data_IF_704720161596
#
_entry.id   IF_704720161596
#
_cell.length_a   1.000
_cell.length_b   1.000
_cell.length_c   1.000
_cell.angle_alpha   90.00
_cell.angle_beta   90.00
_cell.angle_gamma   90.00
#
_symmetry.space_group_name_H-M   'P 1'
#
loop_
_entity.id
_entity.type
_entity.pdbx_description
1 polymer ?
#
# COMPACT_ATOMS: atom_id res chain seq x y z
N UNK A 1 -42.81 -4.01 -13.50
CA UNK A 1 -41.24 -3.98 -12.68
C UNK A 1 -40.65 -3.79 -11.98
N UNK A 2 -41.35 -3.39 -10.59
CA UNK A 2 -40.64 -3.22 -9.73
C UNK A 2 -40.29 -4.20 -8.91
N UNK A 3 -41.08 -5.82 -8.87
CA UNK A 3 -40.92 -6.77 -8.61
C UNK A 3 -39.38 -7.27 -9.32
N UNK A 4 -39.68 -7.52 -11.02
CA UNK A 4 -38.51 -7.66 -11.38
C UNK A 4 -37.28 -6.79 -10.88
N UNK A 5 -36.79 -5.88 -10.87
CA UNK A 5 -35.69 -5.07 -10.37
C UNK A 5 -35.64 -5.79 -8.67
N UNK A 6 -36.40 -5.63 -7.91
CA UNK A 6 -36.28 -6.19 -6.53
C UNK A 6 -35.69 -7.81 -6.77
N UNK A 7 -36.35 -8.94 -7.33
CA UNK A 7 -35.82 -10.01 -7.76
C UNK A 7 -34.18 -10.22 -8.12
N UNK A 8 -33.85 -9.27 -8.85
CA UNK A 8 -32.50 -8.87 -9.69
C UNK A 8 -31.59 -8.22 -8.59
N UNK A 9 -32.01 -7.22 -7.19
CA UNK A 9 -31.17 -6.55 -6.39
C UNK A 9 -30.81 -8.09 -5.49
N UNK A 10 -32.01 -9.23 -4.96
CA UNK A 10 -31.70 -10.25 -4.46
C UNK A 10 -31.03 -10.64 -4.88
N UNK A 11 -30.47 -11.49 -6.24
CA UNK A 11 -29.20 -12.01 -7.00
C UNK A 11 -28.35 -11.39 -6.81
N UNK A 12 -28.35 -10.03 -6.98
CA UNK A 12 -26.92 -9.77 -6.94
C UNK A 12 -26.32 -9.58 -5.66
N UNK A 13 -27.17 -9.26 -4.83
CA UNK A 13 -26.94 -9.51 -3.64
C UNK A 13 -26.24 -10.59 -2.48
N UNK A 14 -26.69 -11.67 -3.38
CA UNK A 14 -26.30 -13.32 -2.93
C UNK A 14 -24.89 -13.28 -3.53
N UNK A 15 -24.67 -12.68 -5.01
CA UNK A 15 -23.47 -12.81 -5.24
C UNK A 15 -22.61 -12.32 -4.57
N UNK A 16 -22.93 -11.22 -4.46
CA UNK A 16 -21.94 -10.02 -3.63
C UNK A 16 -21.46 -10.95 -2.34
N UNK A 17 -22.24 -11.28 -1.81
CA UNK A 17 -21.82 -12.11 -0.57
C UNK A 17 -21.10 -13.01 -0.82
N UNK A 18 -21.46 -13.99 -2.03
CA UNK A 18 -20.37 -15.09 -1.91
C UNK A 18 -19.05 -14.59 -2.28
N UNK A 19 -18.57 -13.49 -3.65
CA UNK A 19 -17.73 -12.69 -3.41
C UNK A 19 -16.86 -12.27 -2.76
N UNK A 20 -17.39 -11.82 -1.69
CA UNK A 20 -16.80 -11.37 -0.40
C UNK A 20 -16.41 -12.40 0.47
N UNK A 21 -16.71 -13.37 0.54
CA UNK A 21 -16.44 -14.63 1.19
C UNK A 21 -15.11 -15.50 0.82
N UNK A 22 -15.34 -15.16 -0.97
CA UNK A 22 -13.97 -15.55 -1.49
C UNK A 22 -12.86 -14.68 -1.75
N UNK A 23 -12.82 -13.44 -1.37
CA UNK A 23 -12.15 -12.68 -1.03
C UNK A 23 -11.70 -12.42 0.02
N UNK A 24 -12.38 -12.88 1.79
CA UNK A 24 -11.94 -13.37 2.61
C UNK A 24 -11.11 -14.19 3.12
N UNK A 25 -11.23 -15.15 1.87
CA UNK A 25 -10.82 -16.83 1.76
C UNK A 25 -9.30 -16.60 1.51
N UNK A 26 -9.57 -15.82 -0.23
CA UNK A 26 -8.44 -15.53 -0.81
C UNK A 26 -6.80 -14.83 0.02
N UNK A 27 -7.69 -13.81 1.23
CA UNK A 27 -7.09 -13.05 2.15
C UNK A 27 -6.15 -13.54 3.25
N UNK A 28 -6.46 -14.96 3.35
CA UNK A 28 -6.17 -15.82 4.33
C UNK A 28 -4.30 -15.76 4.28
N UNK A 29 -3.56 -15.89 5.10
CA UNK A 29 -2.22 -15.71 4.59
C UNK A 29 -2.04 -14.09 4.41
N UNK A 30 -2.43 -13.15 4.05
CA UNK A 30 -2.25 -11.76 3.84
C UNK A 30 -1.62 -11.21 5.19
N UNK A 31 -0.43 -10.89 5.13
CA UNK A 31 0.25 -9.97 5.94
C UNK A 31 -0.84 -8.19 6.09
N UNK A 32 -1.10 -8.46 7.66
CA UNK A 32 -1.76 -6.35 7.63
C UNK A 32 -0.79 -5.92 8.33
N UNK A 33 -0.67 -4.82 7.13
CA UNK A 33 0.96 -3.66 7.14
C UNK A 33 0.61 -2.85 8.40
N UNK A 34 -0.84 -2.40 8.59
CA UNK A 34 -1.44 -1.56 9.73
C UNK A 34 -0.87 -2.01 10.70
N UNK A 35 -0.78 -3.34 11.57
CA UNK A 35 -0.21 -3.95 12.53
C UNK A 35 1.10 -4.44 12.66
N UNK A 36 1.84 -3.96 11.34
CA UNK A 36 3.40 -4.03 11.78
C UNK A 36 3.80 -2.89 12.84
N UNK A 37 5.08 -3.52 13.41
CA UNK A 37 4.89 -2.83 15.07
C UNK A 37 5.84 -1.60 14.84
N UNK A 38 6.90 -1.23 13.92
CA UNK A 38 7.83 -0.29 13.52
C UNK A 38 7.52 1.14 13.30
N UNK A 39 5.99 1.20 12.80
CA UNK A 39 5.87 2.38 12.64
C UNK A 39 4.00 2.91 12.82
N UNK A 40 3.51 2.04 14.13
CA UNK A 40 2.21 2.23 14.53
C UNK A 40 1.60 3.19 14.76
N UNK A 41 2.40 4.41 15.30
CA UNK A 41 2.00 5.70 15.34
C UNK A 41 1.95 6.87 14.55
N UNK A 42 1.58 6.10 12.84
CA UNK A 42 1.59 7.34 11.90
C UNK A 42 0.24 7.03 11.26
N UNK A 43 -0.60 8.16 11.85
CA UNK A 43 -1.42 7.91 10.90
C UNK A 43 -1.69 8.14 9.48
N UNK A 44 -2.33 7.58 8.86
CA UNK A 44 -2.93 7.43 7.47
C UNK A 44 -1.54 7.86 6.53
N UNK A 45 -0.71 6.86 6.75
CA UNK A 45 0.46 7.17 5.66
C UNK A 45 0.24 6.68 4.32
N UNK A 46 1.05 7.50 3.04
CA UNK A 46 1.65 6.86 1.82
C UNK A 46 2.69 5.81 1.93
N UNK A 47 2.44 4.38 1.67
CA UNK A 47 2.92 3.21 1.95
C UNK A 47 3.56 3.32 0.78
N UNK A 48 5.21 2.81 0.70
CA UNK A 48 6.36 3.01 -0.18
C UNK A 48 6.76 1.62 -0.29
N UNK A 49 6.68 0.39 -0.92
CA UNK A 49 6.96 -0.79 -0.91
C UNK A 49 8.53 -0.59 -1.64
N UNK A 50 9.60 -0.78 -1.35
CA UNK A 50 10.79 -0.54 -2.12
C UNK A 50 11.08 -2.44 -2.24
N UNK A 51 11.65 -2.11 -3.76
CA UNK A 51 11.59 -3.48 -4.67
C UNK A 51 13.26 -3.44 -5.26
N UNK A 52 13.44 -4.50 -5.78
CA UNK A 52 14.95 -4.17 -6.05
C UNK A 52 14.49 -3.30 -7.86
N UNK A 53 13.54 -3.37 -8.48
CA UNK A 53 13.31 -2.24 -9.65
C UNK A 53 13.10 -1.36 -9.76
N UNK A 54 12.85 -0.54 -7.93
CA UNK A 54 12.32 0.72 -7.44
C UNK A 54 11.15 0.94 -6.82
N UNK A 55 10.37 1.27 -6.21
CA UNK A 55 9.12 1.58 -5.75
C UNK A 55 7.95 1.17 -5.94
N UNK A 56 7.37 0.67 -5.45
CA UNK A 56 5.79 0.40 -5.41
C UNK A 56 4.70 1.17 -4.80
N UNK A 57 3.86 2.07 -4.88
CA UNK A 57 3.33 3.08 -4.29
C UNK A 57 2.13 2.11 -3.97
N UNK A 58 2.03 1.82 -2.88
CA UNK A 58 0.70 1.07 -2.41
C UNK A 58 -0.39 1.89 -1.73
N UNK A 59 -1.49 1.54 -1.64
CA UNK A 59 -2.12 -0.28 -2.14
C UNK A 59 -2.41 -0.24 -3.77
N UNK A 60 -2.35 0.72 -4.56
CA UNK A 60 -2.60 0.90 -5.93
C UNK A 60 -1.76 0.39 -6.38
N UNK A 61 -1.11 0.25 -6.38
CA UNK A 61 0.60 -0.35 -7.23
C UNK A 61 1.03 0.56 -7.99
N UNK A 62 1.22 0.92 -8.07
CA UNK A 62 2.08 2.27 -8.90
C UNK A 62 3.53 2.29 -8.88
N UNK A 63 4.11 2.11 -9.89
CA UNK A 63 5.95 1.72 -10.11
C UNK A 63 6.44 3.19 -10.34
N UNK A 64 7.39 3.07 -9.91
CA UNK A 64 8.33 4.12 -10.08
C UNK A 64 9.66 3.13 -9.97
N UNK A 65 10.36 3.25 -11.41
CA UNK A 65 11.50 2.50 -11.41
C UNK A 65 12.71 3.55 -11.21
N UNK A 66 14.07 2.38 -10.59
CA UNK A 66 15.19 2.92 -9.72
C UNK A 66 15.78 4.29 -10.59
N UNK A 67 16.02 4.22 -11.74
CA UNK A 67 16.21 5.78 -12.21
C UNK A 67 15.09 6.67 -12.02
N UNK A 68 14.18 6.50 -11.75
CA UNK A 68 13.03 7.59 -12.10
C UNK A 68 12.69 8.20 -10.96
N UNK A 69 13.54 7.53 -9.29
CA UNK A 69 13.22 8.22 -8.11
C UNK A 69 13.37 9.20 -7.95
N UNK A 70 14.25 9.88 -8.43
CA UNK A 70 14.73 11.26 -7.60
C UNK A 70 13.51 12.01 -8.49
N UNK A 71 13.25 11.88 -9.87
CA UNK A 71 12.30 13.43 -10.61
C UNK A 71 10.41 12.87 -9.88
N UNK A 72 10.61 11.70 -9.77
CA UNK A 72 9.08 11.08 -9.70
C UNK A 72 8.62 11.12 -8.58
N UNK A 73 9.65 10.62 -7.46
CA UNK A 73 9.20 10.33 -5.61
C UNK A 73 9.00 11.77 -5.04
N UNK A 74 9.76 13.09 -5.42
CA UNK A 74 9.99 14.28 -4.94
C UNK A 74 8.13 14.91 -5.20
N UNK A 75 7.94 14.45 -6.54
CA UNK A 75 6.35 14.62 -6.60
C UNK A 75 5.37 14.03 -5.99
N UNK A 76 5.83 12.69 -5.43
CA UNK A 76 4.72 11.92 -5.27
C UNK A 76 4.18 12.49 -3.75
N UNK A 77 5.55 12.58 -3.05
CA UNK A 77 5.32 12.90 -1.91
C UNK A 77 5.03 14.04 -1.35
N UNK A 78 5.05 15.06 -2.21
CA UNK A 78 4.88 16.73 -2.10
C UNK A 78 3.69 17.01 -1.42
N UNK A 79 2.71 16.51 -1.25
CA UNK A 79 1.62 16.61 -0.31
C UNK A 79 0.84 15.65 0.34
N UNK A 80 2.12 14.78 0.60
CA UNK A 80 2.51 13.86 1.97
C UNK A 80 2.71 14.52 3.12
N UNK A 81 2.35 14.31 4.16
CA UNK A 81 2.56 14.71 5.78
C UNK A 81 3.21 13.04 6.07
N UNK A 82 2.85 11.60 5.92
CA UNK A 82 3.78 10.84 6.38
C UNK A 82 4.01 10.02 5.30
N UNK A 83 5.51 9.02 5.11
CA UNK A 83 5.28 7.57 4.61
C UNK A 83 5.79 6.44 5.22
N UNK A 84 5.44 5.85 5.31
CA UNK A 84 6.08 4.25 5.40
C UNK A 84 6.81 3.35 4.40
N UNK A 85 7.93 3.31 4.65
CA UNK A 85 8.57 2.53 3.47
C UNK A 85 8.84 0.55 4.03
N UNK A 86 8.36 0.06 3.15
CA UNK A 86 8.01 -1.26 3.14
C UNK A 86 9.10 -1.59 2.27
N UNK A 87 10.37 -2.35 3.50
CA UNK A 87 11.86 -2.36 2.70
C UNK A 87 12.18 -3.85 2.59
N UNK A 88 11.70 -4.59 1.35
CA UNK A 88 11.66 -6.26 0.62
C UNK A 88 13.61 -6.23 1.02
N UNK A 89 13.95 -7.22 1.20
CA UNK A 89 15.64 -7.67 1.10
C UNK A 89 16.05 -7.38 -0.46
N UNK A 90 16.01 -7.33 -0.97
CA UNK A 90 16.12 -6.73 -2.16
C UNK A 90 16.16 -5.39 -2.67
N UNK A 91 15.46 -4.62 -2.14
CA UNK A 91 14.95 -3.13 -1.98
C UNK A 91 15.73 -1.76 -1.73
N UNK A 92 16.82 -2.62 -0.79
CA UNK A 92 17.50 -2.11 -0.23
C UNK A 92 18.02 -0.53 -1.16
N UNK A 93 18.68 -0.94 -1.82
CA UNK A 93 18.90 0.12 -3.15
C UNK A 93 18.16 1.26 -3.62
N UNK A 94 16.86 1.12 -3.46
CA UNK A 94 15.37 1.65 -3.93
C UNK A 94 15.15 2.42 -2.60
N UNK A 95 15.11 1.75 -1.35
CA UNK A 95 15.10 2.13 0.11
C UNK A 95 15.94 3.67 0.14
N UNK A 96 17.17 3.06 -0.06
CA UNK A 96 18.09 4.47 0.45
C UNK A 96 17.97 5.21 -0.31
N UNK A 97 17.74 5.64 -1.57
CA UNK A 97 17.44 6.55 -2.76
C UNK A 97 16.32 7.43 -2.43
N UNK A 98 15.30 6.93 -2.10
CA UNK A 98 13.76 6.82 -1.56
C UNK A 98 13.94 7.47 -0.29
N UNK A 99 14.26 7.21 0.51
CA UNK A 99 14.91 7.60 1.92
C UNK A 99 15.76 9.08 1.85
N UNK A 100 16.38 9.37 1.20
CA UNK A 100 17.07 10.52 1.27
C UNK A 100 16.26 11.52 0.15
N UNK A 101 15.28 11.32 -0.21
CA UNK A 101 14.60 12.51 -0.75
C UNK A 101 13.74 12.79 0.26
N UNK A 102 13.06 11.17 1.00
CA UNK A 102 12.11 12.05 1.62
C UNK A 102 12.20 12.83 3.18
N UNK A 103 13.63 12.24 3.13
CA UNK A 103 14.08 13.11 4.95
C UNK A 103 14.45 14.66 4.67
N UNK A 104 14.65 15.14 3.01
CA UNK A 104 15.16 16.37 2.88
C UNK A 104 13.60 16.98 2.80
N UNK A 105 12.89 16.67 2.90
CA UNK A 105 11.17 17.12 2.94
C UNK A 105 10.86 17.71 4.60
N UNK A 106 10.89 18.79 4.64
CA UNK A 106 10.36 19.20 6.37
C UNK A 106 9.14 18.98 6.66
N UNK A 107 8.80 18.38 7.53
CA UNK A 107 7.51 18.36 8.08
C UNK A 107 6.79 16.82 7.94
N UNK A 108 8.10 15.88 6.72
CA UNK A 108 7.58 14.99 6.47
C UNK A 108 7.58 13.76 8.08
N UNK A 109 6.87 12.99 8.46
CA UNK A 109 7.15 11.89 9.23
C UNK A 109 7.54 10.36 8.25
N UNK A 110 8.23 9.78 8.67
CA UNK A 110 8.97 8.65 8.18
C UNK A 110 8.83 7.97 8.55
N UNK A 111 8.01 6.45 8.70
CA UNK A 111 8.57 5.16 8.94
C UNK A 111 8.92 3.99 8.62
N UNK A 112 9.42 2.95 9.00
CA UNK A 112 10.31 1.84 8.00
C UNK A 112 9.83 0.29 8.63
N UNK A 113 9.81 -0.53 7.65
CA UNK A 113 9.42 -1.65 7.90
C UNK A 113 9.95 -2.62 7.05
N UNK A 114 10.58 -3.92 7.51
CA UNK A 114 11.32 -4.32 6.76
C UNK A 114 10.22 -5.77 6.90
N UNK A 115 10.37 -6.47 5.68
CA UNK A 115 8.82 -7.09 5.31
C UNK A 115 9.80 -8.28 4.56
N UNK A 116 9.64 -9.44 4.82
CA UNK A 116 9.95 -10.79 3.94
C UNK A 116 9.74 -10.46 2.29
N UNK A 117 10.49 -11.18 1.56
CA UNK A 117 10.13 -11.87 0.11
C UNK A 117 8.64 -11.94 0.22
N UNK A 118 8.26 -13.28 0.45
CA UNK A 118 7.28 -13.87 0.62
C UNK A 118 6.08 -13.58 0.88
N UNK A 119 5.77 -12.59 1.99
CA UNK A 119 4.70 -11.48 2.49
C UNK A 119 3.81 -11.12 1.13
N UNK A 120 2.68 -11.44 1.14
CA UNK A 120 0.94 -10.85 0.70
C UNK A 120 1.16 -9.82 1.95
N UNK A 121 1.09 -8.79 0.92
CA UNK A 121 0.59 -7.19 1.68
C UNK A 121 -1.00 -7.16 1.56
N UNK A 122 -2.10 -7.00 2.57
CA UNK A 122 -2.70 -6.62 2.76
C UNK A 122 -2.55 -5.14 3.16
N UNK A 123 -3.36 -3.74 3.04
CA UNK A 123 -3.47 -2.37 3.47
C UNK A 123 -4.90 -2.34 4.38
N UNK A 124 -4.33 -1.22 5.25
CA UNK A 124 -6.15 -0.80 6.06
C UNK A 124 -6.83 -0.30 5.10
N UNK A 125 -7.89 0.16 5.41
CA UNK A 125 -9.07 1.00 4.77
C UNK A 125 -8.85 2.18 4.57
N UNK A 126 -9.20 2.94 3.70
CA UNK A 126 -8.61 4.52 3.62
C UNK A 126 -7.49 5.12 3.70
N UNK A 127 -6.25 4.22 3.39
CA UNK A 127 -5.13 4.75 2.98
C UNK A 127 -4.87 5.34 1.95
N UNK A 128 -4.45 6.23 1.77
CA UNK A 128 -3.97 7.32 0.49
C UNK A 128 -2.73 6.75 -0.37
N UNK A 129 -3.25 6.82 -1.77
CA UNK A 129 -2.46 6.60 -3.37
C UNK A 129 -2.37 7.50 -4.29
#
# INVERSE_FOLDING_TARGET
EIKKYQAKIAKVNKEIAVLKAKIKEAEKGYIDVGRLGGSLQIENPLYIECVKEGLIIQPKGKTVSLAEIESLFKRIIEGEYCVVFLVRPSGFESFLKAREIAEKKEGLKIGYEPIDSSWKLKFPKGVRT
#
